data_IF_297130386413
#
_entry.id   IF_297130386413
#
_cell.length_a   1.000
_cell.length_b   1.000
_cell.length_c   1.000
_cell.angle_alpha   90.00
_cell.angle_beta   90.00
_cell.angle_gamma   90.00
#
_symmetry.space_group_name_H-M   'P 1'
#
loop_
_entity.id
_entity.type
_entity.pdbx_description
1 polymer ?
#
# COMPACT_ATOMS: atom_id res chain seq x y z
N UNK A 1 -10.47 -17.06 16.28
CA UNK A 1 -9.91 -16.03 17.57
C UNK A 1 -11.17 -15.50 17.75
N UNK A 2 -11.45 -15.70 19.13
CA UNK A 2 -12.37 -14.82 19.37
C UNK A 2 -12.80 -13.76 19.96
N UNK A 3 -12.94 -12.24 19.25
CA UNK A 3 -12.88 -11.14 20.06
C UNK A 3 -14.01 -11.19 21.22
N UNK A 4 -12.88 -10.87 22.26
CA UNK A 4 -13.57 -10.04 23.47
C UNK A 4 -14.57 -9.29 23.65
N UNK A 5 -15.72 -9.20 23.29
CA UNK A 5 -16.31 -8.55 23.39
C UNK A 5 -17.42 -8.07 24.52
N UNK A 6 -17.28 -7.23 24.82
CA UNK A 6 -17.88 -7.45 26.27
C UNK A 6 -16.77 -6.35 27.07
N UNK A 7 -17.21 -4.72 25.97
CA UNK A 7 -16.09 -3.62 26.75
C UNK A 7 -17.32 -3.13 27.64
N UNK A 8 -16.71 -3.17 28.96
CA UNK A 8 -17.44 -2.57 29.77
C UNK A 8 -17.79 -1.10 29.36
N UNK A 9 -19.37 -0.12 29.78
CA UNK A 9 -19.44 1.31 28.97
C UNK A 9 -18.25 2.11 30.13
N UNK A 10 -17.22 2.57 29.10
CA UNK A 10 -16.00 3.43 29.90
C UNK A 10 -16.65 4.73 29.25
N UNK A 11 -16.41 5.06 31.04
CA UNK A 11 -17.08 6.66 30.59
C UNK A 11 -15.83 7.75 30.46
N UNK A 12 -16.33 8.52 29.42
CA UNK A 12 -14.83 9.69 29.45
C UNK A 12 -14.69 10.20 30.55
N UNK A 13 -13.35 10.38 30.87
CA UNK A 13 -12.75 11.50 32.03
C UNK A 13 -13.26 12.62 31.99
N UNK A 14 -14.07 13.58 31.14
CA UNK A 14 -13.97 14.68 31.36
C UNK A 14 -15.31 15.18 31.61
N UNK A 15 -16.48 14.62 30.75
CA UNK A 15 -18.21 14.69 30.98
C UNK A 15 -18.77 13.42 31.54
N UNK A 16 -18.10 12.42 31.64
CA UNK A 16 -18.78 11.00 32.32
C UNK A 16 -19.57 10.10 31.42
N UNK A 17 -19.63 10.71 29.96
CA UNK A 17 -20.05 10.39 29.06
C UNK A 17 -19.98 8.70 28.73
N UNK A 18 -20.73 7.94 28.40
CA UNK A 18 -20.25 6.63 27.50
C UNK A 18 -19.20 6.82 26.02
N UNK A 19 -18.10 6.34 26.05
CA UNK A 19 -17.33 6.55 25.04
C UNK A 19 -17.72 5.90 23.78
N UNK A 20 -18.03 5.80 22.25
CA UNK A 20 -18.07 5.23 21.20
C UNK A 20 -16.43 4.76 20.80
N UNK A 21 -16.45 3.05 20.48
CA UNK A 21 -15.24 2.58 20.06
C UNK A 21 -15.25 3.49 18.62
N UNK A 22 -13.88 3.92 18.33
CA UNK A 22 -13.22 4.89 17.60
C UNK A 22 -13.39 3.73 16.21
N UNK A 23 -13.19 2.53 16.34
CA UNK A 23 -12.67 1.83 14.79
C UNK A 23 -14.18 1.53 14.70
N UNK A 24 -15.26 1.43 15.53
CA UNK A 24 -16.26 0.91 15.10
C UNK A 24 -17.62 2.48 14.61
N UNK A 25 -17.16 3.40 15.38
CA UNK A 25 -17.50 4.13 14.52
C UNK A 25 -17.14 4.81 13.02
N UNK A 26 -15.75 4.13 12.78
CA UNK A 26 -14.94 4.39 11.17
C UNK A 26 -15.94 3.52 10.48
N UNK A 27 -16.06 2.21 10.86
CA UNK A 27 -16.92 0.80 10.17
C UNK A 27 -18.54 1.25 9.59
N UNK A 28 -18.88 2.44 11.04
CA UNK A 28 -20.04 2.68 10.35
C UNK A 28 -20.42 3.62 9.73
N UNK A 29 -19.28 4.61 9.63
CA UNK A 29 -19.62 6.34 9.09
C UNK A 29 -18.77 5.69 7.75
N UNK A 30 -18.73 4.49 7.28
CA UNK A 30 -17.47 3.96 6.18
C UNK A 30 -18.40 3.41 4.87
N UNK A 31 -19.07 3.86 3.99
CA UNK A 31 -19.75 3.14 2.72
C UNK A 31 -18.61 3.18 1.79
N UNK A 32 -18.67 1.96 1.10
CA UNK A 32 -17.99 1.21 0.31
C UNK A 32 -18.80 0.99 -1.08
N UNK A 33 -19.09 1.37 -2.12
CA UNK A 33 -19.84 1.33 -3.27
C UNK A 33 -19.11 0.87 -4.63
N UNK A 34 -19.29 0.07 -5.06
CA UNK A 34 -18.56 -0.57 -6.61
C UNK A 34 -19.57 0.34 -7.73
N UNK A 35 -18.25 1.42 -8.32
CA UNK A 35 -19.04 2.48 -9.23
C UNK A 35 -18.23 1.38 -10.85
N UNK A 36 -19.20 1.65 -11.53
CA UNK A 36 -18.22 1.14 -13.31
C UNK A 36 -18.75 2.40 -14.29
N UNK A 37 -18.64 3.03 -14.93
CA UNK A 37 -18.62 3.44 -16.27
C UNK A 37 -17.84 3.27 -17.00
N UNK A 38 -18.57 3.60 -18.18
CA UNK A 38 -18.23 3.47 -19.90
C UNK A 38 -18.16 4.63 -20.42
N UNK A 39 -17.28 5.10 -21.10
CA UNK A 39 -17.48 6.38 -21.75
C UNK A 39 -16.68 6.03 -23.47
N UNK A 40 -17.13 6.96 -24.17
CA UNK A 40 -16.93 7.40 -25.38
C UNK A 40 -16.21 8.30 -25.87
N UNK A 41 -14.66 8.39 -25.58
CA UNK A 41 -14.12 10.10 -26.28
C UNK A 41 -13.55 9.85 -27.88
N UNK A 42 -13.74 10.96 -28.82
CA UNK A 42 -12.58 11.65 -29.55
C UNK A 42 -11.50 12.12 -29.37
N UNK A 43 -10.79 10.97 -29.66
CA UNK A 43 -9.25 11.42 -29.48
C UNK A 43 -8.36 11.64 -31.18
N UNK A 44 -7.51 12.79 -31.01
CA UNK A 44 -6.64 12.60 -31.94
C UNK A 44 -5.44 11.96 -31.87
N UNK A 45 -4.87 10.97 -32.46
CA UNK A 45 -4.44 9.97 -32.35
C UNK A 45 -3.28 10.28 -33.79
N UNK A 46 -1.75 9.88 -33.95
CA UNK A 46 -1.23 10.45 -35.16
C UNK A 46 -1.81 9.38 -36.25
N UNK A 47 -2.60 8.93 -36.12
CA UNK A 47 -3.33 8.04 -37.56
C UNK A 47 -4.26 8.92 -37.84
N UNK A 48 -4.68 10.23 -36.92
CA UNK A 48 -6.00 10.91 -37.71
C UNK A 48 -7.38 10.80 -36.35
N UNK A 49 -8.51 11.37 -36.42
CA UNK A 49 -9.40 11.60 -35.49
C UNK A 49 -9.68 10.45 -35.01
N UNK A 50 -9.87 9.18 -34.38
CA UNK A 50 -10.75 8.37 -33.57
C UNK A 50 -11.40 8.22 -32.62
N UNK A 51 -12.63 7.23 -32.56
CA UNK A 51 -13.55 7.10 -31.48
C UNK A 51 -12.83 6.26 -30.47
N UNK A 52 -12.11 6.65 -29.34
CA UNK A 52 -11.88 6.02 -28.16
C UNK A 52 -12.96 5.30 -26.89
N UNK A 53 -13.32 4.31 -26.70
CA UNK A 53 -14.35 3.74 -25.96
C UNK A 53 -13.25 3.05 -24.66
N UNK A 54 -13.67 3.69 -23.50
CA UNK A 54 -13.03 3.20 -22.17
C UNK A 54 -14.68 2.93 -21.50
N UNK A 55 -13.63 1.16 -20.72
CA UNK A 55 -14.35 1.30 -19.27
C UNK A 55 -13.83 1.84 -18.37
N UNK A 56 -14.29 2.28 -16.98
CA UNK A 56 -13.64 2.21 -15.95
C UNK A 56 -14.76 2.21 -14.51
N UNK A 57 -14.06 0.66 -14.00
CA UNK A 57 -14.67 0.35 -12.99
C UNK A 57 -13.56 0.59 -11.63
N UNK A 58 -14.07 1.19 -10.11
CA UNK A 58 -13.43 0.94 -9.25
C UNK A 58 -14.59 1.02 -8.02
N UNK A 59 -13.40 1.16 -6.81
CA UNK A 59 -14.50 1.08 -5.64
C UNK A 59 -14.55 2.79 -5.05
N UNK A 60 -16.00 3.14 -4.82
CA UNK A 60 -15.57 4.00 -3.96
C UNK A 60 -16.17 3.94 -3.07
N UNK A 61 -15.21 4.74 -2.00
CA UNK A 61 -15.28 5.15 -0.79
C UNK A 61 -16.00 6.22 -0.17
N UNK A 62 -17.17 6.67 0.29
CA UNK A 62 -17.52 7.40 0.66
C UNK A 62 -17.78 7.64 2.39
N UNK A 63 -16.98 8.48 2.99
CA UNK A 63 -16.51 8.42 4.62
C UNK A 63 -16.58 9.86 5.18
N UNK A 64 -17.30 10.23 6.64
CA UNK A 64 -17.45 11.04 6.82
C UNK A 64 -16.56 12.30 7.29
N UNK A 65 -16.14 13.11 7.22
CA UNK A 65 -14.90 14.03 7.31
C UNK A 65 -14.25 13.41 8.92
N UNK A 66 -15.08 13.29 9.92
CA UNK A 66 -14.96 12.73 11.43
C UNK A 66 -14.01 10.80 11.10
N UNK A 67 -14.45 10.13 10.10
CA UNK A 67 -14.24 8.60 10.13
C UNK A 67 -13.01 8.63 9.15
N UNK A 68 -12.92 9.59 8.43
CA UNK A 68 -12.03 10.17 7.84
C UNK A 68 -10.30 10.23 8.35
N UNK A 69 -10.52 11.30 9.49
CA UNK A 69 -9.47 12.02 10.11
C UNK A 69 -9.32 10.31 10.88
N UNK A 70 -10.32 9.97 11.36
CA UNK A 70 -10.08 8.68 12.68
C UNK A 70 -9.36 7.71 11.60
N UNK A 71 -9.61 7.09 10.20
CA UNK A 71 -9.47 6.34 9.42
C UNK A 71 -7.79 6.40 9.16
N UNK A 72 -7.53 7.90 8.93
CA UNK A 72 -6.03 7.97 8.56
C UNK A 72 -5.31 8.60 10.17
N UNK A 73 -5.63 8.09 11.25
CA UNK A 73 -5.22 8.06 12.38
C UNK A 73 -4.81 6.52 12.52
N UNK A 74 -5.21 5.55 11.78
CA UNK A 74 -5.05 4.10 12.09
C UNK A 74 -3.48 4.05 11.64
N UNK A 75 -2.54 3.05 12.90
CA UNK A 75 -0.79 3.09 12.05
C UNK A 75 -1.09 2.16 11.04
N UNK A 76 -0.11 2.49 9.93
CA UNK A 76 0.22 2.00 9.16
C UNK A 76 1.41 0.66 9.60
N UNK A 77 1.70 -0.04 9.27
CA UNK A 77 2.37 -1.08 9.43
C UNK A 77 3.96 -0.64 8.76
N UNK A 78 4.87 -0.18 9.82
CA UNK A 78 6.55 0.49 9.41
C UNK A 78 7.39 -0.91 9.05
N UNK A 79 6.99 -1.80 9.48
CA UNK A 79 7.94 -3.17 10.06
C UNK A 79 7.82 -3.39 9.09
N UNK A 80 8.96 -3.97 7.72
CA UNK A 80 9.04 -4.54 6.54
C UNK A 80 10.11 -5.86 6.88
N UNK A 81 9.73 -6.58 6.57
CA UNK A 81 10.68 -8.04 6.76
C UNK A 81 12.08 -7.52 5.42
N UNK A 82 13.14 -7.93 6.31
CA UNK A 82 14.04 -7.53 4.97
C UNK A 82 14.69 -8.15 4.04
N UNK A 83 13.75 -9.64 4.20
CA UNK A 83 14.03 -10.86 2.62
C UNK A 83 12.57 -9.91 1.74
N UNK A 84 11.79 -9.80 2.31
CA UNK A 84 10.79 -9.45 1.17
C UNK A 84 11.07 -8.20 0.37
N UNK A 85 11.77 -7.15 0.70
CA UNK A 85 12.64 -6.32 -0.01
C UNK A 85 13.51 -6.79 -1.37
N UNK A 86 14.00 -7.56 -0.29
CA UNK A 86 14.85 -8.25 -1.19
C UNK A 86 14.45 -9.20 -2.82
N UNK A 87 13.19 -9.82 -2.31
CA UNK A 87 12.40 -11.07 -3.33
C UNK A 87 11.53 -9.62 -4.29
N UNK A 88 11.08 -8.73 -3.30
CA UNK A 88 10.43 -7.95 -4.51
C UNK A 88 11.58 -7.30 -5.52
N UNK A 89 12.45 -6.83 -5.03
CA UNK A 89 13.80 -6.26 -6.37
C UNK A 89 13.71 -7.06 -7.07
N UNK A 90 14.09 -8.46 -6.65
CA UNK A 90 14.44 -9.74 -7.66
C UNK A 90 13.18 -10.03 -8.75
N UNK A 91 11.64 -9.94 -8.05
CA UNK A 91 10.43 -9.83 -9.19
C UNK A 91 10.54 -8.59 -10.01
N UNK A 92 10.56 -7.49 -9.40
CA UNK A 92 10.61 -6.41 -10.44
C UNK A 92 11.69 -6.18 -11.15
N UNK A 93 12.81 -6.84 -11.36
CA UNK A 93 13.79 -6.77 -12.08
C UNK A 93 13.26 -7.72 -12.97
N UNK A 94 12.98 -9.04 -12.91
CA UNK A 94 12.81 -10.07 -14.37
C UNK A 94 11.59 -9.37 -14.89
N UNK A 95 10.51 -8.88 -13.97
CA UNK A 95 9.51 -8.46 -14.63
C UNK A 95 10.04 -7.30 -15.95
N UNK A 96 10.85 -6.33 -15.37
CA UNK A 96 11.10 -5.38 -16.29
C UNK A 96 11.75 -5.81 -17.62
N UNK A 97 12.80 -7.17 -17.08
CA UNK A 97 13.91 -7.88 -18.09
C UNK A 97 12.67 -8.12 -18.71
N UNK A 98 11.71 -8.77 -18.68
CA UNK A 98 10.52 -9.46 -19.86
C UNK A 98 9.80 -8.85 -20.63
N UNK A 99 9.10 -7.67 -20.34
CA UNK A 99 8.63 -6.67 -20.81
C UNK A 99 9.61 -6.23 -21.89
N UNK A 100 10.80 -5.62 -21.25
CA UNK A 100 12.00 -5.12 -22.31
C UNK A 100 12.49 -6.16 -23.41
N UNK A 101 12.11 -7.54 -23.20
CA UNK A 101 12.72 -8.36 -24.17
C UNK A 101 11.28 -8.65 -25.08
N UNK A 102 10.55 -8.22 -24.54
CA UNK A 102 8.91 -8.38 -25.53
C UNK A 102 8.89 -6.89 -26.25
N UNK A 103 9.22 -6.00 -25.88
CA UNK A 103 9.30 -4.44 -26.35
C UNK A 103 10.50 -4.52 -27.52
N UNK A 104 11.36 -5.56 -27.40
CA UNK A 104 12.71 -5.25 -28.14
C UNK A 104 12.45 -6.30 -29.34
N UNK A 105 11.47 -7.49 -29.10
CA UNK A 105 10.74 -8.14 -30.15
C UNK A 105 9.98 -7.60 -31.27
N UNK A 106 9.23 -7.10 -30.70
CA UNK A 106 7.90 -5.83 -31.57
C UNK A 106 8.76 -5.18 -32.66
N UNK A 107 9.65 -4.21 -31.80
CA UNK A 107 10.22 -3.07 -32.63
C UNK A 107 11.32 -3.89 -34.00
N UNK A 108 11.86 -5.16 -33.75
CA UNK A 108 12.75 -5.88 -33.94
C UNK A 108 11.55 -6.16 -35.55
N UNK A 109 10.16 -6.99 -34.82
CA UNK A 109 9.42 -7.24 -36.14
C UNK A 109 9.05 -6.38 -37.06
N UNK A 110 8.67 -4.80 -36.44
CA UNK A 110 8.59 -3.79 -37.64
C UNK A 110 9.66 -2.91 -38.28
N UNK A 111 10.71 -3.21 -37.72
CA UNK A 111 12.30 -2.80 -38.60
C UNK A 111 12.44 -3.91 -39.39
N UNK A 112 12.16 -5.09 -39.67
CA UNK A 112 12.65 -6.45 -40.70
C UNK A 112 11.53 -6.15 -41.74
N UNK A 113 10.22 -5.37 -41.58
CA UNK A 113 9.12 -4.54 -42.78
C UNK A 113 9.61 -3.63 -43.04
N UNK A 114 10.72 -2.78 -42.95
CA UNK A 114 11.09 -1.83 -43.34
C UNK A 114 11.78 -1.66 -44.25
N UNK A 115 11.97 -1.27 -45.24
CA UNK A 115 12.92 -0.60 -46.47
C UNK A 115 14.13 0.03 -46.71
N UNK A 116 14.12 0.06 -45.09
CA UNK A 116 15.49 1.02 -45.06
C UNK A 116 16.54 0.24 -44.22
N UNK A 117 17.82 0.45 -44.98
CA UNK A 117 18.78 -0.40 -44.70
C UNK A 117 19.36 -0.18 -43.06
N UNK A 118 19.52 0.79 -42.72
CA UNK A 118 19.72 1.12 -41.07
C UNK A 118 19.23 0.60 -40.31
N UNK A 119 17.44 0.19 -40.31
CA UNK A 119 16.65 0.40 -39.51
C UNK A 119 16.37 -1.52 -39.77
N UNK A 120 16.90 -1.77 -40.66
CA UNK A 120 17.15 -3.44 -40.98
C UNK A 120 18.27 -4.18 -40.55
N UNK A 121 19.49 -3.64 -40.71
CA UNK A 121 20.33 -3.05 -39.57
C UNK A 121 20.05 -3.65 -37.88
N UNK A 122 19.54 -3.05 -37.50
CA UNK A 122 19.19 -3.27 -36.03
C UNK A 122 17.90 -4.01 -35.93
N UNK A 123 17.75 -4.36 -36.21
CA UNK A 123 16.41 -5.35 -36.62
C UNK A 123 17.17 -7.06 -36.66
N UNK A 124 18.14 -7.21 -37.21
CA UNK A 124 19.21 -8.53 -36.92
C UNK A 124 19.50 -8.10 -35.62
N UNK A 125 20.31 -6.74 -34.71
CA UNK A 125 20.75 -7.21 -33.80
C UNK A 125 19.89 -6.99 -32.84
N UNK A 126 18.77 -7.09 -33.01
CA UNK A 126 17.57 -6.56 -31.65
C UNK A 126 17.61 -8.25 -30.82
N UNK A 127 17.41 -9.04 -31.09
CA UNK A 127 17.18 -11.00 -30.51
C UNK A 127 18.49 -10.54 -29.61
N UNK A 128 19.46 -10.25 -30.48
CA UNK A 128 20.97 -10.39 -29.55
C UNK A 128 21.05 -9.58 -28.15
N UNK A 129 20.47 -8.15 -28.35
CA UNK A 129 20.39 -7.22 -27.41
C UNK A 129 19.22 -7.65 -26.21
N UNK A 130 18.12 -8.22 -26.74
CA UNK A 130 16.95 -8.70 -26.37
C UNK A 130 17.52 -9.84 -25.03
N UNK A 131 18.52 -10.88 -25.62
CA UNK A 131 18.64 -11.95 -25.11
C UNK A 131 19.77 -11.65 -24.32
N UNK A 132 20.55 -10.71 -24.50
CA UNK A 132 22.04 -10.46 -23.45
C UNK A 132 21.18 -9.65 -22.04
N UNK A 133 20.24 -8.83 -22.25
CA UNK A 133 19.31 -8.19 -21.44
C UNK A 133 18.67 -9.10 -20.25
N UNK A 134 18.00 -9.84 -21.04
CA UNK A 134 17.22 -10.82 -20.09
C UNK A 134 18.44 -11.80 -19.66
N UNK A 135 19.34 -12.44 -19.97
CA UNK A 135 20.46 -13.30 -19.01
C UNK A 135 21.10 -12.06 -17.84
N UNK A 136 21.33 -11.07 -18.28
CA UNK A 136 21.81 -9.65 -17.03
C UNK A 136 20.56 -10.03 -16.20
N UNK A 137 19.46 -9.70 -16.51
CA UNK A 137 18.20 -9.54 -15.46
C UNK A 137 18.03 -11.00 -14.33
N UNK A 138 18.39 -11.79 -15.07
CA UNK A 138 18.17 -13.39 -14.36
C UNK A 138 19.33 -13.56 -13.38
N UNK A 139 20.61 -13.14 -14.05
CA UNK A 139 21.73 -13.33 -13.33
C UNK A 139 21.65 -12.37 -11.59
N UNK A 140 21.46 -11.05 -12.09
CA UNK A 140 21.23 -10.44 -11.05
C UNK A 140 19.77 -10.74 -10.07
N UNK A 141 18.77 -11.07 -10.55
CA UNK A 141 17.69 -11.74 -9.96
C UNK A 141 18.36 -13.22 -9.04
N UNK A 142 19.13 -13.89 -9.70
CA UNK A 142 19.87 -15.28 -8.76
C UNK A 142 20.81 -14.59 -7.90
N UNK A 143 21.13 -13.67 -8.00
CA UNK A 143 22.17 -12.88 -6.92
C UNK A 143 21.57 -12.81 -5.46
N UNK A 144 20.02 -11.63 -6.12
CA UNK A 144 19.44 -11.54 -5.00
C UNK A 144 18.89 -12.52 -4.33
N UNK A 145 18.03 -13.55 -4.96
CA UNK A 145 17.62 -15.10 -4.43
C UNK A 145 18.62 -15.01 -3.67
N UNK A 146 19.92 -15.36 -3.67
CA UNK A 146 21.30 -16.06 -3.13
C UNK A 146 21.19 -15.38 -1.77
N UNK A 147 21.23 -14.23 -2.23
CA UNK A 147 21.45 -13.15 -0.77
C UNK A 147 20.37 -13.16 0.26
N UNK A 148 19.14 -13.16 -0.49
CA UNK A 148 18.02 -13.53 0.42
C UNK A 148 17.89 -15.20 0.83
N UNK A 149 18.70 -15.85 0.10
CA UNK A 149 18.44 -17.29 1.01
C UNK A 149 19.49 -17.57 2.15
N UNK A 150 20.49 -16.38 2.15
CA UNK A 150 21.49 -16.14 3.61
C UNK A 150 20.63 -15.55 4.69
N UNK A 151 21.04 -16.26 5.82
CA UNK A 151 20.52 -15.85 7.19
C UNK A 151 20.40 -15.10 7.07
N UNK A 152 19.48 -13.81 7.58
CA UNK A 152 19.40 -12.57 7.16
C UNK A 152 20.00 -12.13 8.94
N UNK A 153 20.78 -11.28 8.43
CA UNK A 153 21.79 -10.18 9.82
C UNK A 153 20.87 -10.57 11.11
N UNK A 154 21.90 -10.99 12.01
CA UNK A 154 20.82 -11.70 13.33
C UNK A 154 20.64 -9.76 13.96
N UNK A 155 21.15 -8.84 13.67
CA UNK A 155 20.76 -7.38 14.11
C UNK A 155 20.06 -7.22 13.44
N UNK A 156 19.59 -7.23 12.09
CA UNK A 156 18.40 -6.70 11.65
C UNK A 156 16.95 -7.32 11.63
N UNK A 157 17.82 -9.00 11.97
CA UNK A 157 16.04 -9.86 12.69
C UNK A 157 15.57 -8.80 13.87
N UNK A 158 16.52 -9.29 14.92
CA UNK A 158 16.07 -8.67 16.18
C UNK A 158 15.33 -6.81 16.26
N UNK A 159 15.93 -6.03 14.86
CA UNK A 159 15.39 -4.52 14.74
C UNK A 159 13.73 -4.47 14.06
N UNK A 160 13.54 -5.84 13.02
CA UNK A 160 12.59 -6.33 12.78
C UNK A 160 11.56 -6.24 13.74
N UNK A 161 11.84 -7.62 14.73
CA UNK A 161 11.28 -7.88 15.45
C UNK A 161 10.43 -6.72 16.91
N UNK A 162 11.55 -5.90 16.99
CA UNK A 162 11.14 -5.14 18.16
C UNK A 162 10.26 -3.65 16.80
N UNK A 163 10.57 -3.48 15.87
CA UNK A 163 9.17 -2.75 14.98
C UNK A 163 8.27 -3.11 15.01
N UNK A 164 8.08 -4.76 14.47
CA UNK A 164 7.11 -5.50 14.64
C UNK A 164 5.89 -5.31 16.00
N UNK A 165 6.83 -5.45 17.35
CA UNK A 165 6.18 -5.52 18.49
C UNK A 165 5.48 -3.61 18.71
N UNK A 166 6.27 -3.00 18.41
CA UNK A 166 6.03 -1.60 18.24
C UNK A 166 4.88 -1.36 17.38
N UNK A 167 4.61 -1.69 16.13
CA UNK A 167 3.02 -1.86 15.40
C UNK A 167 1.79 -2.50 15.76
N UNK A 168 2.30 -3.62 16.51
CA UNK A 168 1.04 -4.38 17.09
C UNK A 168 0.91 -3.70 18.50
N UNK A 169 1.42 -2.97 19.07
CA UNK A 169 1.21 -2.29 20.49
C UNK A 169 0.24 -0.57 19.94
N UNK A 170 0.89 0.18 18.53
CA UNK A 170 0.25 0.76 18.18
C UNK A 170 -1.37 0.25 17.66
N UNK A 171 -1.48 -0.70 16.81
CA UNK A 171 -2.49 -1.04 16.58
C UNK A 171 -3.63 -1.64 17.40
N UNK A 172 -3.10 -2.22 18.71
CA UNK A 172 -3.76 -2.66 19.76
C UNK A 172 -4.23 -1.35 20.73
N UNK A 173 -3.24 0.04 20.71
CA UNK A 173 -3.73 1.39 21.08
C UNK A 173 -4.86 2.00 20.60
N UNK A 174 -4.76 1.86 18.87
CA UNK A 174 -5.92 2.54 18.39
C UNK A 174 -7.57 1.70 18.34
N UNK A 175 -7.45 0.02 18.57
CA UNK A 175 -8.49 -0.42 19.01
C UNK A 175 -9.26 -0.22 19.81
N UNK A 176 -8.29 0.25 21.16
CA UNK A 176 -9.07 0.37 22.50
C UNK A 176 -9.49 1.50 22.74
N UNK A 177 -9.02 2.55 21.88
CA UNK A 177 -9.58 4.13 21.81
C UNK A 177 -11.37 4.47 21.71
N UNK A 178 -11.98 5.55 22.85
CA UNK A 178 -12.95 5.62 22.58
C UNK A 178 -12.97 7.07 22.17
N UNK A 179 -14.57 7.65 21.45
CA UNK A 179 -14.89 9.07 21.19
C UNK A 179 -15.87 9.41 22.20
N UNK A 180 -15.68 10.34 22.46
CA UNK A 180 -16.79 11.00 23.26
C UNK A 180 -17.16 12.28 22.27
N UNK A 181 -18.52 12.13 22.18
CA UNK A 181 -19.69 13.21 20.83
C UNK A 181 -19.74 14.47 21.80
N UNK A 182 -19.65 14.44 22.98
CA UNK A 182 -20.12 15.43 23.69
C UNK A 182 -19.16 16.53 23.81
N UNK A 183 -17.61 16.08 24.53
CA UNK A 183 -16.73 16.92 24.44
C UNK A 183 -15.64 16.88 22.88
N UNK A 184 -16.04 15.81 21.67
CA UNK A 184 -14.98 16.10 21.22
C UNK A 184 -13.51 15.84 21.23
N UNK A 185 -13.57 14.41 22.02
CA UNK A 185 -12.31 13.76 22.38
C UNK A 185 -11.92 12.87 22.27
N UNK A 186 -10.93 11.86 21.93
CA UNK A 186 -10.47 10.56 22.14
C UNK A 186 -9.96 10.39 23.30
N UNK A 187 -9.99 9.38 23.52
CA UNK A 187 -9.46 8.58 25.38
C UNK A 187 -9.20 7.26 24.76
N UNK A 188 -8.47 6.97 26.34
CA UNK A 188 -7.65 5.46 26.28
C UNK A 188 -8.59 5.00 27.47
N UNK A 189 -9.62 4.43 28.01
CA UNK A 189 -10.72 3.69 29.02
C UNK A 189 -9.32 3.57 30.39
N UNK A 190 -8.20 2.72 29.54
CA UNK A 190 -7.20 2.23 30.70
C UNK A 190 -6.61 3.29 31.27
N UNK A 191 -5.65 3.99 30.68
CA UNK A 191 -4.65 4.72 31.19
C UNK A 191 -5.95 6.42 31.50
N UNK A 192 -7.03 6.63 30.81
CA UNK A 192 -7.38 7.41 30.80
C UNK A 192 -6.83 8.94 30.25
N UNK A 193 -5.71 8.88 29.29
CA UNK A 193 -5.10 9.51 28.70
C UNK A 193 -6.68 9.87 27.85
N UNK A 194 -6.12 11.32 26.96
CA UNK A 194 -7.17 11.79 26.06
C UNK A 194 -6.79 12.84 24.82
N UNK A 195 -7.24 12.92 24.24
CA UNK A 195 -6.43 13.73 23.50
C UNK A 195 -7.83 14.81 22.24
N UNK A 196 -7.31 15.53 21.34
CA UNK A 196 -8.43 16.17 20.58
C UNK A 196 -8.80 15.14 19.65
N UNK A 197 -9.89 15.07 18.87
CA UNK A 197 -10.39 14.47 17.81
C UNK A 197 -9.98 14.72 16.66
N UNK A 198 -8.47 14.99 16.67
CA UNK A 198 -8.14 15.83 15.34
C UNK A 198 -6.91 14.40 14.82
N UNK A 199 -6.58 14.02 13.64
CA UNK A 199 -5.70 13.14 13.34
C UNK A 199 -4.65 13.43 13.72
N UNK A 200 -4.07 14.37 14.47
CA UNK A 200 -2.28 14.58 14.42
C UNK A 200 -2.38 14.45 15.95
N UNK A 201 -3.56 14.55 17.00
CA UNK A 201 -3.46 14.34 18.26
C UNK A 201 -3.83 13.02 18.41
N UNK A 202 -5.02 11.99 17.76
CA UNK A 202 -4.52 11.00 17.94
C UNK A 202 -3.58 9.93 17.83
N UNK A 203 -3.12 10.22 16.51
CA UNK A 203 -1.83 9.50 15.90
C UNK A 203 -0.69 10.25 17.47
N UNK A 204 -0.25 11.06 17.91
CA UNK A 204 0.53 11.53 19.11
C UNK A 204 -0.13 10.60 20.63
N UNK A 205 -1.43 10.45 20.58
CA UNK A 205 -1.65 9.62 21.43
C UNK A 205 -1.25 7.72 21.43
N UNK A 206 -1.83 7.64 20.73
CA UNK A 206 -1.59 6.40 19.76
C UNK A 206 -0.17 5.68 20.26
N UNK A 207 0.83 7.08 19.41
CA UNK A 207 2.41 6.79 20.01
C UNK A 207 2.69 6.42 21.30
N UNK A 208 2.10 7.41 22.11
CA UNK A 208 2.32 7.74 23.53
C UNK A 208 1.61 6.33 24.30
N UNK A 209 0.75 6.07 24.01
CA UNK A 209 0.31 4.50 24.64
C UNK A 209 0.95 3.06 24.17
N UNK A 210 1.58 3.38 23.23
CA UNK A 210 2.66 2.25 22.34
C UNK A 210 4.14 2.06 23.15
N UNK A 211 4.93 3.17 23.53
CA UNK A 211 5.65 3.46 24.26
C UNK A 211 5.49 3.14 26.19
N UNK A 212 4.37 3.08 26.59
CA UNK A 212 4.19 2.97 27.93
C UNK A 212 3.79 1.29 28.26
#
# INVERSE_FOLDING_TARGET
MQHPNHAEPCACPVCGAVGVNMAALVAQESREGDWSGSGAGVGLGSSGPGIVVGSASGVRRDRTARAEAFAEAKPSPRARHPVNAILGAAVATLFAGIVFAKMFSMMAARAATSTDPTTQGLAAVAPYAAGVVLVVCVVLAGLAFYKAGGSPDPKALRAFHAAEARDQAREAAYYRLRYCENDHIVFDPLTRRHARAEQAWIAQLIEQLAAA
#
